data_IF_784700411159
#
_entry.id   IF_784700411159
#
_cell.length_a   1.000
_cell.length_b   1.000
_cell.length_c   1.000
_cell.angle_alpha   90.00
_cell.angle_beta   90.00
_cell.angle_gamma   90.00
#
_symmetry.space_group_name_H-M   'P 1'
#
loop_
_entity.id
_entity.type
_entity.pdbx_description
1 polymer ?
#
# COMPACT_ATOMS: atom_id res chain seq x y z
N UNK A 1 -4.53 7.76 -23.24
CA UNK A 1 -4.44 6.31 -22.68
C UNK A 1 -6.16 6.02 -22.93
N UNK A 2 -7.02 4.90 -23.61
CA UNK A 2 -8.41 4.26 -23.43
C UNK A 2 -8.35 3.84 -21.84
N UNK A 3 -9.68 3.71 -21.15
CA UNK A 3 -10.22 3.11 -20.11
C UNK A 3 -9.80 2.14 -19.58
N UNK A 4 -9.55 0.96 -20.82
CA UNK A 4 -9.24 -0.32 -20.65
C UNK A 4 -7.63 -0.53 -20.38
N UNK A 5 -7.00 0.53 -21.15
CA UNK A 5 -5.52 0.35 -20.64
C UNK A 5 -5.16 1.36 -19.23
N UNK A 6 -5.96 2.28 -18.58
CA UNK A 6 -6.14 2.67 -17.23
C UNK A 6 -6.15 1.21 -16.61
N UNK A 7 -7.46 0.57 -16.94
CA UNK A 7 -7.73 -0.56 -16.10
C UNK A 7 -6.67 -1.06 -15.70
N UNK A 8 -5.79 -1.73 -16.63
CA UNK A 8 -4.60 -2.98 -17.08
C UNK A 8 -3.53 -2.31 -16.08
N UNK A 9 -3.15 -0.84 -16.42
CA UNK A 9 -1.99 -0.48 -15.57
C UNK A 9 -2.53 -0.39 -13.92
N UNK A 10 -3.64 -0.28 -13.67
CA UNK A 10 -4.32 -0.02 -12.21
C UNK A 10 -3.81 -1.58 -11.95
N UNK A 11 -4.44 -2.47 -12.55
CA UNK A 11 -4.36 -3.81 -12.07
C UNK A 11 -3.05 -4.66 -11.44
N UNK A 12 -2.24 -3.77 -12.54
CA UNK A 12 -0.34 -4.57 -12.56
C UNK A 12 -0.02 -3.31 -11.35
N UNK A 13 -0.04 -2.58 -11.25
CA UNK A 13 0.26 -1.80 -10.24
C UNK A 13 0.35 -2.33 -9.06
N UNK A 14 -1.26 -1.88 -8.52
CA UNK A 14 -2.18 -2.61 -7.65
C UNK A 14 -1.63 -3.77 -6.85
N UNK A 15 -1.59 -4.64 -8.24
CA UNK A 15 -1.07 -6.27 -7.85
C UNK A 15 0.40 -6.66 -7.60
N UNK A 16 1.35 -5.66 -7.77
CA UNK A 16 2.51 -5.01 -7.33
C UNK A 16 2.70 -4.71 -5.97
N UNK A 17 1.74 -3.98 -5.43
CA UNK A 17 1.93 -3.45 -4.24
C UNK A 17 1.28 -4.62 -3.27
N UNK A 18 0.54 -5.15 -3.77
CA UNK A 18 0.09 -6.19 -2.50
C UNK A 18 0.61 -7.61 -2.52
N UNK A 19 1.31 -8.13 -3.51
CA UNK A 19 1.97 -9.17 -3.77
C UNK A 19 2.83 -9.39 -4.40
N UNK A 20 4.01 -10.06 -3.99
CA UNK A 20 5.26 -10.23 -5.22
C UNK A 20 4.89 -11.54 -6.40
N UNK A 21 3.61 -11.89 -6.24
CA UNK A 21 2.85 -12.65 -7.08
C UNK A 21 2.86 -12.57 -8.54
N UNK A 22 3.68 -11.51 -8.87
CA UNK A 22 4.03 -10.73 -10.01
C UNK A 22 5.36 -10.07 -10.62
N UNK A 23 6.40 -11.00 -10.03
CA UNK A 23 7.87 -10.44 -10.47
C UNK A 23 7.61 -9.47 -11.63
N UNK A 24 7.67 -9.88 -12.98
CA UNK A 24 7.74 -9.52 -14.06
C UNK A 24 6.81 -8.11 -14.53
N UNK A 25 5.68 -8.31 -13.06
CA UNK A 25 4.77 -6.55 -13.36
C UNK A 25 5.88 -5.57 -13.05
N UNK A 26 6.64 -6.30 -11.53
CA UNK A 26 7.09 -4.44 -11.11
C UNK A 26 8.17 -4.56 -12.00
N UNK A 27 8.78 -5.26 -12.96
CA UNK A 27 10.17 -4.62 -13.76
C UNK A 27 9.53 -3.96 -14.93
N UNK A 28 8.86 -4.29 -15.12
CA UNK A 28 8.14 -3.48 -16.43
C UNK A 28 7.42 -2.27 -15.94
N UNK A 29 6.91 -2.10 -14.02
CA UNK A 29 6.55 -0.63 -13.96
C UNK A 29 7.84 -0.31 -13.33
N UNK A 30 8.58 -0.57 -13.26
CA UNK A 30 9.86 -0.18 -12.76
C UNK A 30 11.07 0.47 -14.55
N UNK A 31 10.67 -0.12 -15.40
CA UNK A 31 11.18 0.49 -16.47
C UNK A 31 10.35 1.38 -17.36
N UNK A 32 9.34 1.71 -17.02
CA UNK A 32 8.61 2.49 -17.41
C UNK A 32 9.26 4.27 -17.41
N UNK A 33 9.32 5.10 -18.50
CA UNK A 33 9.75 6.48 -18.52
C UNK A 33 9.52 7.46 -17.83
N UNK A 34 9.72 8.46 -17.43
CA UNK A 34 9.64 9.50 -16.43
C UNK A 34 7.78 10.10 -16.46
N UNK A 35 7.83 9.65 -14.92
CA UNK A 35 6.24 9.81 -14.42
C UNK A 35 5.75 11.17 -14.68
N UNK A 36 6.27 12.10 -15.31
CA UNK A 36 5.85 13.79 -15.62
C UNK A 36 4.60 13.60 -15.84
N UNK A 37 3.70 12.54 -15.49
CA UNK A 37 2.31 12.26 -15.55
C UNK A 37 1.16 12.91 -14.31
N UNK A 38 2.35 12.65 -12.86
CA UNK A 38 2.08 13.36 -11.53
C UNK A 38 1.31 14.41 -11.76
N UNK A 39 2.09 15.53 -12.87
CA UNK A 39 1.39 16.88 -12.99
C UNK A 39 -0.33 16.58 -13.47
N UNK A 40 -0.79 16.76 -12.87
CA UNK A 40 -2.50 16.68 -12.91
C UNK A 40 -3.35 16.32 -12.32
N UNK A 41 -3.01 15.68 -11.51
CA UNK A 41 -4.38 14.58 -10.17
C UNK A 41 -4.93 15.60 -9.28
N UNK A 42 -4.80 16.87 -9.56
CA UNK A 42 -5.89 17.97 -8.73
C UNK A 42 -7.26 17.61 -8.34
N UNK A 43 -7.71 17.78 -7.16
CA UNK A 43 -8.74 16.67 -6.54
C UNK A 43 -10.00 17.91 -7.75
N UNK A 44 -10.94 17.25 -7.94
CA UNK A 44 -12.24 17.71 -9.03
C UNK A 44 -12.41 18.77 -7.69
N UNK A 45 -13.16 20.11 -8.76
CA UNK A 45 -14.29 21.19 -7.78
C UNK A 45 -15.24 20.39 -6.94
N UNK A 46 -15.42 21.50 -6.29
CA UNK A 46 -16.53 20.95 -4.89
C UNK A 46 -17.66 20.64 -5.61
N UNK A 47 -18.44 21.26 -6.67
CA UNK A 47 -19.19 21.07 -7.25
C UNK A 47 -19.52 19.61 -8.01
N UNK A 48 -18.51 18.81 -8.17
CA UNK A 48 -18.41 17.63 -9.09
C UNK A 48 -19.17 16.82 -8.19
N UNK A 49 -19.55 15.62 -9.10
CA UNK A 49 -20.29 14.48 -8.86
C UNK A 49 -19.41 13.57 -7.73
N UNK A 50 -19.88 12.48 -6.95
CA UNK A 50 -19.18 11.67 -6.31
C UNK A 50 -18.38 10.46 -7.34
N UNK A 51 -19.33 10.23 -8.44
CA UNK A 51 -18.76 9.01 -9.42
C UNK A 51 -17.39 10.12 -10.11
N UNK A 52 -17.17 11.53 -10.47
CA UNK A 52 -16.31 12.19 -10.73
C UNK A 52 -15.23 12.46 -10.05
N UNK A 53 -15.44 12.26 -8.37
CA UNK A 53 -14.71 11.96 -7.72
C UNK A 53 -13.49 10.58 -7.61
N UNK A 54 -14.42 9.40 -7.71
CA UNK A 54 -14.37 8.05 -7.62
C UNK A 54 -13.15 8.16 -9.21
N UNK A 55 -14.09 8.36 -10.10
CA UNK A 55 -12.59 8.73 -11.03
C UNK A 55 -12.14 9.15 -11.96
N UNK A 56 -11.47 10.15 -11.02
CA UNK A 56 -10.01 11.03 -10.69
C UNK A 56 -9.11 10.55 -10.07
N UNK A 57 -10.09 9.81 -8.85
CA UNK A 57 -9.16 9.26 -7.77
C UNK A 57 -8.66 7.99 -8.07
N UNK A 58 -9.21 7.23 -9.31
CA UNK A 58 -9.10 6.14 -9.94
C UNK A 58 -7.82 6.30 -10.66
N UNK A 59 -7.61 7.45 -11.31
CA UNK A 59 -6.82 7.71 -12.45
C UNK A 59 -5.37 7.87 -11.38
N UNK A 60 -5.53 8.66 -10.65
CA UNK A 60 -4.14 9.48 -9.75
C UNK A 60 -3.77 7.80 -8.86
N UNK A 61 -4.19 7.74 -8.21
CA UNK A 61 -4.20 6.25 -7.25
C UNK A 61 -2.94 5.36 -7.70
N UNK A 62 -3.58 4.51 -8.92
CA UNK A 62 -2.25 4.21 -9.79
C UNK A 62 -0.77 4.76 -9.91
N UNK A 63 -0.96 6.11 -10.02
CA UNK A 63 0.52 6.85 -10.28
C UNK A 63 1.23 6.92 -9.03
N UNK A 64 0.00 7.71 -7.56
CA UNK A 64 0.99 7.61 -6.31
C UNK A 64 1.43 6.00 -6.10
N UNK A 65 1.21 5.08 -6.67
CA UNK A 65 1.75 4.14 -6.21
C UNK A 65 2.48 3.11 -7.28
N UNK A 66 3.02 3.73 -8.39
CA UNK A 66 3.57 3.56 -8.89
C UNK A 66 5.01 4.27 -8.80
N UNK A 67 4.81 5.31 -8.48
CA UNK A 67 5.89 6.38 -7.64
C UNK A 67 6.46 5.33 -6.39
N UNK A 68 5.46 4.88 -5.51
CA UNK A 68 5.97 3.85 -4.37
C UNK A 68 6.67 2.88 -5.02
N UNK A 69 6.48 1.78 -5.94
CA UNK A 69 7.12 0.48 -6.13
C UNK A 69 8.49 1.08 -6.93
N UNK A 70 8.51 2.24 -7.53
CA UNK A 70 9.90 2.71 -7.78
C UNK A 70 10.88 3.44 -6.80
N UNK A 71 10.28 3.92 -6.18
CA UNK A 71 10.83 4.33 -4.76
C UNK A 71 11.65 3.66 -4.08
N UNK A 72 10.54 2.48 -3.91
CA UNK A 72 11.37 0.89 -2.73
C UNK A 72 12.56 0.34 -3.55
N UNK A 73 12.13 -0.11 -4.89
CA UNK A 73 12.86 -0.64 -5.32
C UNK A 73 14.88 0.39 -5.32
N UNK A 74 14.49 1.97 -5.43
CA UNK A 74 16.26 2.18 -4.95
C UNK A 74 16.21 2.13 -3.70
N UNK A 75 15.58 1.79 -2.81
CA UNK A 75 15.81 1.67 -1.49
C UNK A 75 16.25 0.43 -1.07
N UNK A 76 16.15 -1.18 -2.01
CA UNK A 76 16.97 -2.18 -2.48
C UNK A 76 18.19 -1.95 -2.76
N UNK A 77 19.63 -2.58 -1.86
CA UNK A 77 20.50 -3.13 -2.76
C UNK A 77 20.47 -3.57 -3.59
N UNK A 78 20.81 -3.81 -5.10
CA UNK A 78 20.77 -4.45 -5.80
C UNK A 78 21.64 -6.12 -5.24
N UNK A 79 21.43 -6.39 -4.28
CA UNK A 79 22.28 -7.54 -3.64
C UNK A 79 21.53 -8.58 -4.85
N UNK A 80 22.83 -8.88 -5.57
CA UNK A 80 23.44 -10.26 -6.19
C UNK A 80 22.78 -10.84 -7.20
N UNK A 81 23.04 -10.98 -8.43
CA UNK A 81 22.67 -11.95 -9.28
C UNK A 81 23.01 -13.51 -8.40
N UNK A 82 22.19 -14.64 -9.17
CA UNK A 82 22.25 -15.92 -8.81
C UNK A 82 23.48 -16.94 -8.32
N UNK A 83 24.39 -15.99 -8.56
CA UNK A 83 25.28 -16.76 -8.13
C UNK A 83 25.97 -16.58 -6.68
N UNK A 84 25.84 -15.75 -5.72
CA UNK A 84 26.74 -15.06 -4.39
C UNK A 84 25.95 -15.75 -3.45
N UNK A 85 25.26 -16.87 -3.70
CA UNK A 85 25.19 -17.52 -2.09
C UNK A 85 25.71 -18.62 -1.52
N UNK A 86 26.92 -18.15 -1.52
CA UNK A 86 28.20 -18.55 -0.39
C UNK A 86 29.00 -17.78 0.02
N UNK A 87 29.39 -16.81 0.70
CA UNK A 87 30.15 -16.14 1.23
C UNK A 87 29.04 -15.31 2.54
N UNK A 88 29.51 -15.48 3.84
CA UNK A 88 29.77 -14.73 5.33
C UNK A 88 30.13 -13.43 4.83
N UNK A 89 30.12 -12.74 4.61
CA UNK A 89 30.40 -11.17 4.70
C UNK A 89 29.84 -10.72 6.38
N UNK A 90 30.46 -10.98 7.41
CA UNK A 90 31.18 -9.96 8.60
C UNK A 90 31.52 -9.29 7.61
N UNK A 91 30.92 -8.33 8.25
CA UNK A 91 31.60 -6.18 8.57
C UNK A 91 31.37 -5.74 6.84
N UNK A 92 30.27 -5.66 6.34
CA UNK A 92 29.53 -4.67 5.52
C UNK A 92 28.70 -3.42 6.07
N UNK A 93 29.59 -2.98 7.08
CA UNK A 93 29.03 -0.94 6.86
C UNK A 93 28.15 -0.99 5.35
N UNK A 94 27.22 -1.20 5.69
CA UNK A 94 26.36 -0.90 4.52
C UNK A 94 26.55 0.78 4.28
N UNK A 95 27.52 0.76 3.41
CA UNK A 95 27.57 2.44 2.55
C UNK A 95 26.17 2.70 2.54
N UNK A 96 25.78 3.40 3.62
CA UNK A 96 24.70 4.14 4.09
C UNK A 96 24.59 5.17 2.13
N UNK A 97 24.19 4.43 0.91
CA UNK A 97 23.87 5.39 -0.60
C UNK A 97 23.91 6.69 -0.16
N UNK A 98 25.03 7.26 -0.63
CA UNK A 98 25.14 8.74 -0.29
C UNK A 98 23.77 9.61 -0.43
N UNK A 99 23.35 10.29 0.44
CA UNK A 99 21.89 10.27 0.69
C UNK A 99 22.44 11.64 -0.30
N UNK A 100 22.93 12.31 -0.99
CA UNK A 100 23.00 13.25 -2.29
C UNK A 100 23.10 13.06 -3.53
N UNK A 101 22.85 11.55 -4.05
CA UNK A 101 22.93 11.27 -5.23
C UNK A 101 21.57 11.84 -6.19
N UNK A 102 22.08 13.36 -6.97
CA UNK A 102 20.78 13.47 -8.25
C UNK A 102 19.57 12.99 -8.24
N UNK A 103 19.47 11.33 -8.36
CA UNK A 103 18.12 10.50 -8.47
C UNK A 103 17.70 10.12 -6.83
N UNK A 104 18.20 10.66 -5.88
CA UNK A 104 17.46 10.58 -4.31
C UNK A 104 16.95 11.96 -3.97
N UNK A 105 17.72 12.82 -4.29
CA UNK A 105 17.06 14.28 -4.05
C UNK A 105 15.75 14.60 -4.97
N UNK A 106 15.75 13.98 -6.62
CA UNK A 106 14.68 14.10 -7.42
C UNK A 106 13.43 13.36 -6.41
N UNK A 107 13.56 12.39 -6.31
CA UNK A 107 12.43 11.02 -5.14
C UNK A 107 11.89 12.11 -4.10
N UNK A 108 13.16 12.69 -3.39
CA UNK A 108 12.28 13.67 -1.82
C UNK A 108 11.46 14.85 -2.43
N UNK A 109 11.83 15.46 -3.77
CA UNK A 109 10.78 16.88 -4.20
C UNK A 109 9.35 15.91 -4.40
N UNK A 110 9.50 14.59 -5.55
CA UNK A 110 8.04 13.90 -5.73
C UNK A 110 7.79 13.83 -4.83
N UNK A 111 8.40 12.94 -3.61
CA UNK A 111 7.51 12.49 -2.51
C UNK A 111 6.78 13.81 -2.08
N UNK A 112 7.84 14.91 -1.94
CA UNK A 112 7.09 16.28 -0.77
C UNK A 112 5.79 16.61 -1.82
N UNK A 113 5.83 16.86 -2.91
CA UNK A 113 4.94 17.06 -4.03
C UNK A 113 3.56 16.36 -4.20
N UNK A 114 4.16 14.64 -4.18
CA UNK A 114 2.77 13.93 -4.10
C UNK A 114 2.11 13.58 -2.30
N UNK A 115 2.82 14.09 -1.56
CA UNK A 115 2.16 13.99 0.27
C UNK A 115 1.59 15.32 0.31
N UNK A 116 1.70 16.52 -0.37
CA UNK A 116 1.27 17.78 -0.80
C UNK A 116 -0.10 17.41 -1.81
N UNK A 117 -0.07 16.74 -2.89
CA UNK A 117 -1.13 16.57 -2.85
C UNK A 117 -2.43 15.25 -2.71
N UNK A 118 -2.18 14.31 -1.95
CA UNK A 118 -2.47 13.89 -0.86
C UNK A 118 -3.51 14.62 0.21
N UNK A 119 -2.59 15.69 0.59
CA UNK A 119 -3.36 16.79 1.45
C UNK A 119 -4.65 17.27 0.87
N UNK A 120 -4.26 17.71 0.04
CA UNK A 120 -5.30 18.82 -0.93
C UNK A 120 -6.63 17.55 -1.90
N UNK A 121 -6.39 16.72 -2.05
CA UNK A 121 -7.38 15.64 -1.82
C UNK A 121 -8.19 15.08 -0.76
N UNK A 122 -7.37 14.94 0.30
CA UNK A 122 -8.34 14.70 1.92
C UNK A 122 -9.23 15.67 2.32
N UNK A 123 -8.25 17.11 1.91
CA UNK A 123 -9.18 18.14 2.40
C UNK A 123 -10.75 18.09 1.06
N UNK A 124 -10.36 17.98 0.09
CA UNK A 124 -11.88 18.25 -0.92
C UNK A 124 -12.77 17.32 -0.92
N UNK A 125 -12.43 16.03 -0.34
CA UNK A 125 -13.26 15.10 -0.23
C UNK A 125 -13.85 14.94 0.99
N UNK A 126 -13.30 15.73 2.48
CA UNK A 126 -14.09 16.34 3.41
C UNK A 126 -14.94 17.65 3.13
N UNK A 127 -14.51 18.19 2.03
CA UNK A 127 -15.15 19.53 1.61
C UNK A 127 -16.45 19.03 1.21
N UNK A 128 -16.28 17.91 0.51
CA UNK A 128 -17.55 17.84 -0.14
C UNK A 128 -18.61 16.67 0.37
N UNK A 129 -17.83 15.68 1.27
CA UNK A 129 -18.57 15.03 2.25
C UNK A 129 -19.90 15.91 2.87
N UNK A 130 -19.23 17.14 3.30
CA UNK A 130 -20.07 17.99 4.07
C UNK A 130 -21.71 18.52 3.33
N UNK A 131 -21.43 18.30 1.52
CA UNK A 131 -22.69 18.67 0.87
C UNK A 131 -22.86 17.20 0.25
N UNK A 132 -22.79 16.57 0.75
CA UNK A 132 -23.20 14.51 0.71
C UNK A 132 -24.66 14.81 0.61
N UNK A 133 -25.32 14.68 -0.04
CA UNK A 133 -27.05 14.42 -0.03
C UNK A 133 -27.66 13.01 0.20
N UNK A 134 -27.17 12.38 -0.13
CA UNK A 134 -27.36 11.09 -0.01
C UNK A 134 -26.00 9.72 0.55
N UNK A 135 -26.66 8.48 1.43
CA UNK A 135 -26.25 7.53 1.62
C UNK A 135 -24.54 6.96 0.53
N UNK A 136 -25.36 6.83 -0.77
CA UNK A 136 -24.66 6.00 -1.61
C UNK A 136 -23.10 7.35 -1.71
N UNK A 137 -23.41 8.58 -2.41
CA UNK A 137 -22.51 9.77 -2.34
C UNK A 137 -21.63 9.51 -1.21
N UNK A 138 -22.26 9.96 0.01
CA UNK A 138 -21.46 9.65 0.93
C UNK A 138 -20.72 8.30 1.01
N UNK A 139 -20.86 7.46 0.94
CA UNK A 139 -20.19 5.87 1.02
C UNK A 139 -19.03 6.04 -0.12
N UNK A 140 -19.36 6.23 -1.58
CA UNK A 140 -18.30 6.46 -2.34
C UNK A 140 -16.97 7.44 -1.83
N UNK A 141 -17.25 9.08 -1.24
CA UNK A 141 -16.49 9.80 -0.53
C UNK A 141 -15.65 9.06 0.71
N UNK A 142 -16.46 8.46 1.38
CA UNK A 142 -15.60 7.63 2.48
C UNK A 142 -14.52 6.75 1.84
N UNK A 143 -14.93 6.27 0.99
CA UNK A 143 -13.60 4.76 0.57
C UNK A 143 -13.08 5.72 -0.11
N UNK A 144 -12.58 6.84 -0.85
CA UNK A 144 -11.67 7.66 -1.32
C UNK A 144 -10.61 7.71 0.21
N UNK A 145 -10.69 8.08 0.93
CA UNK A 145 -10.13 8.97 2.03
C UNK A 145 -9.23 7.73 2.87
N UNK A 146 -9.50 6.38 3.17
CA UNK A 146 -8.89 5.39 3.71
C UNK A 146 -7.61 5.17 2.73
N UNK A 147 -7.80 5.04 1.32
CA UNK A 147 -7.14 5.28 0.43
C UNK A 147 -6.17 6.30 0.31
N UNK A 148 -6.31 7.44 0.18
CA UNK A 148 -5.88 8.08 0.63
C UNK A 148 -4.54 8.31 1.46
N UNK A 149 -5.29 8.59 2.59
CA UNK A 149 -4.48 8.01 4.00
C UNK A 149 -3.00 6.96 4.39
N UNK A 150 -3.92 5.73 3.63
CA UNK A 150 -3.11 4.47 3.41
C UNK A 150 -1.77 4.95 2.29
N UNK A 151 -1.98 5.50 1.18
CA UNK A 151 -1.18 5.45 0.43
C UNK A 151 0.05 6.89 0.98
N UNK A 152 -0.28 8.02 1.87
CA UNK A 152 0.50 8.62 2.62
C UNK A 152 1.26 8.14 3.48
N UNK A 153 0.31 7.01 4.62
CA UNK A 153 1.51 6.30 5.20
C UNK A 153 2.59 5.11 4.87
N UNK A 154 2.34 4.77 3.71
CA UNK A 154 3.12 3.92 2.62
C UNK A 154 4.41 5.13 2.09
N UNK A 155 3.90 5.91 1.50
CA UNK A 155 5.31 7.17 1.54
C UNK A 155 5.82 7.34 2.64
N UNK A 156 5.01 7.94 3.79
CA UNK A 156 5.96 7.99 4.81
C UNK A 156 6.70 6.94 5.65
N UNK A 157 6.29 5.80 5.22
CA UNK A 157 6.64 4.79 5.80
C UNK A 157 8.30 4.31 5.11
N UNK A 158 8.17 4.68 3.83
CA UNK A 158 9.27 4.38 3.11
C UNK A 158 10.62 5.09 3.14
N UNK A 159 10.13 6.55 3.65
CA UNK A 159 11.60 7.54 3.99
C UNK A 159 12.30 7.68 5.21
N UNK A 160 10.99 6.81 6.12
CA UNK A 160 10.93 7.71 7.78
C UNK A 160 11.83 6.88 8.07
N UNK A 161 13.06 7.45 9.05
CA UNK A 161 13.35 6.29 10.34
C UNK A 161 12.61 6.34 11.16
N UNK A 162 11.78 5.01 10.79
CA UNK A 162 10.59 5.15 12.35
C UNK A 162 11.43 4.37 13.36
N UNK A 163 12.46 5.21 13.75
CA UNK A 163 13.58 4.92 15.30
C UNK A 163 13.12 5.89 15.76
N UNK A 164 12.73 7.12 15.31
CA UNK A 164 12.10 8.10 16.10
C UNK A 164 10.85 8.30 16.67
N UNK A 165 10.59 8.07 18.60
CA UNK A 165 9.39 7.68 18.85
C UNK A 165 8.03 8.71 17.93
N UNK A 166 8.46 10.19 18.49
CA UNK A 166 7.42 10.92 17.76
C UNK A 166 6.68 10.87 16.48
N UNK A 167 7.53 10.23 15.31
CA UNK A 167 7.35 9.56 14.15
C UNK A 167 6.33 8.13 14.15
N UNK A 168 6.57 7.05 15.17
CA UNK A 168 6.04 6.36 15.41
C UNK A 168 4.53 6.39 15.46
N UNK A 169 4.72 7.56 17.05
CA UNK A 169 3.39 8.01 17.33
C UNK A 169 1.98 8.65 16.03
N UNK A 170 2.91 9.41 15.24
CA UNK A 170 2.61 10.06 14.58
C UNK A 170 2.00 8.71 12.84
N UNK A 171 2.44 7.88 13.02
CA UNK A 171 2.35 6.79 11.92
C UNK A 171 1.00 6.04 12.68
N UNK A 172 1.12 5.44 13.94
CA UNK A 172 0.35 4.64 14.98
C UNK A 172 -1.40 5.41 14.92
N UNK A 173 -0.85 6.88 14.99
CA UNK A 173 -2.44 7.47 15.16
C UNK A 173 -3.14 7.30 13.56
N UNK A 174 -2.24 8.02 12.56
CA UNK A 174 -2.66 7.93 11.03
C UNK A 174 -3.50 6.09 11.00
N UNK A 175 -2.39 5.11 10.74
CA UNK A 175 -3.12 3.52 10.62
C UNK A 175 -4.22 3.30 11.27
N UNK A 176 -4.06 3.27 12.52
CA UNK A 176 -5.89 3.15 13.05
C UNK A 176 -6.94 4.51 12.75
N UNK A 177 -6.44 5.40 12.24
CA UNK A 177 -7.70 6.38 11.57
C UNK A 177 -7.96 5.45 10.00
N UNK A 178 -6.97 5.31 9.17
CA UNK A 178 -7.14 4.34 8.47
C UNK A 178 -8.13 3.15 8.00
N UNK A 179 -7.75 2.30 9.45
CA UNK A 179 -9.12 1.16 10.12
C UNK A 179 -10.05 1.54 9.89
N UNK A 180 -10.04 2.35 11.27
CA UNK A 180 -11.59 2.80 11.64
C UNK A 180 -12.63 3.22 10.66
N UNK A 181 -11.85 4.34 9.49
CA UNK A 181 -12.79 4.27 8.61
C UNK A 181 -12.64 3.24 7.86
N UNK A 182 -12.00 2.25 6.97
CA UNK A 182 -12.26 0.76 6.19
C UNK A 182 -13.42 0.17 7.10
N UNK A 183 -13.43 -0.04 7.87
CA UNK A 183 -14.76 -0.35 8.75
C UNK A 183 -15.71 0.29 9.12
N UNK A 184 -15.90 1.38 8.84
CA UNK A 184 -17.10 1.86 8.72
C UNK A 184 -17.67 2.00 7.34
N UNK A 185 -16.66 2.16 6.03
CA UNK A 185 -16.94 1.79 5.17
C UNK A 185 -17.34 0.34 4.48
N UNK A 186 -16.88 -0.61 5.17
CA UNK A 186 -17.40 -2.23 5.38
C UNK A 186 -18.61 -2.30 5.76
N UNK A 187 -18.94 -1.70 6.58
CA UNK A 187 -20.17 -1.84 7.49
C UNK A 187 -21.14 -1.34 6.25
N UNK A 188 -21.20 -0.27 5.44
CA UNK A 188 -21.92 0.54 4.09
C UNK A 188 -21.87 -0.54 3.04
N UNK A 189 -21.49 -0.93 2.98
CA UNK A 189 -20.95 -1.82 1.80
C UNK A 189 -21.76 -2.66 1.34
N UNK A 190 -22.95 -3.26 2.04
CA UNK A 190 -23.79 -4.49 1.06
C UNK A 190 -25.09 -3.40 0.56
N UNK A 191 -25.21 -2.14 1.14
CA UNK A 191 -26.30 -1.00 1.00
C UNK A 191 -26.18 -0.66 -0.33
N UNK A 192 -24.33 -0.34 -0.96
CA UNK A 192 -24.10 -0.24 -1.95
C UNK A 192 -24.11 -0.83 -3.50
N UNK A 193 -24.66 -0.40 -4.58
CA UNK A 193 -25.48 -1.33 -5.80
C UNK A 193 -24.01 -1.01 -6.71
N UNK A 194 -23.76 0.45 -7.00
CA UNK A 194 -22.86 0.22 -7.86
C UNK A 194 -21.38 0.74 -7.22
N UNK A 195 -20.30 0.12 -8.31
CA UNK A 195 -19.16 -0.18 -7.69
C UNK A 195 -18.34 -0.55 -6.37
N UNK A 196 -19.64 -1.49 -5.75
CA UNK A 196 -19.29 -2.40 -4.92
C UNK A 196 -18.15 -3.33 -4.77
N UNK A 197 -17.96 -4.09 -6.19
CA UNK A 197 -16.47 -4.95 -6.16
C UNK A 197 -15.61 -4.51 -6.21
N UNK A 198 -15.58 -2.59 -6.78
CA UNK A 198 -14.33 -2.30 -6.78
C UNK A 198 -13.81 -1.56 -5.45
N UNK A 199 -14.67 -1.22 -4.44
CA UNK A 199 -14.90 -0.86 -3.32
C UNK A 199 -14.26 -1.61 -2.53
N UNK A 200 -14.43 -3.22 -2.52
CA UNK A 200 -14.16 -4.25 -1.59
C UNK A 200 -13.23 -4.73 -2.09
N UNK A 201 -12.37 -4.56 -3.40
CA UNK A 201 -10.97 -4.61 -3.75
C UNK A 201 -9.97 -3.69 -3.12
N UNK A 202 -10.53 -2.45 -2.93
CA UNK A 202 -9.69 -1.63 -2.58
C UNK A 202 -9.95 -1.21 -1.27
N UNK A 203 -10.57 -2.03 -0.45
CA UNK A 203 -10.77 -2.09 1.19
C UNK A 203 -10.09 -3.21 1.85
N UNK A 204 -9.69 -4.66 0.28
CA UNK A 204 -9.03 -5.35 0.98
C UNK A 204 -7.70 -5.22 0.82
N UNK A 205 -7.60 -4.74 0.06
CA UNK A 205 -6.30 -3.74 -0.72
C UNK A 205 -5.13 -2.86 0.78
N UNK A 206 -6.36 -1.93 0.97
CA UNK A 206 -5.82 -1.30 2.45
C UNK A 206 -5.60 -2.12 3.47
N UNK A 207 -6.48 -3.15 3.74
CA UNK A 207 -6.19 -3.88 5.01
C UNK A 207 -4.70 -4.88 5.13
N UNK A 208 -4.74 -5.35 3.75
CA UNK A 208 -3.26 -5.98 3.50
C UNK A 208 -2.28 -5.02 3.54
N UNK A 209 -2.13 -3.98 3.32
CA UNK A 209 -1.11 -3.25 3.59
C UNK A 209 -0.59 -2.92 4.72
N UNK A 210 -1.98 -2.76 5.54
CA UNK A 210 -1.90 -1.72 7.19
C UNK A 210 -1.43 -3.06 7.85
N UNK A 211 -1.66 -4.39 7.66
CA UNK A 211 -1.18 -5.77 8.42
C UNK A 211 -0.19 -6.24 8.31
N UNK A 212 0.56 -5.70 6.40
CA UNK A 212 1.68 -5.89 6.19
C UNK A 212 2.96 -5.21 6.46
N UNK A 213 2.26 -3.60 7.13
CA UNK A 213 3.18 -2.27 7.22
C UNK A 213 2.97 -1.72 8.73
N UNK A 214 1.88 -1.85 9.08
CA UNK A 214 1.38 -0.96 10.63
C UNK A 214 2.89 -2.51 11.87
N UNK A 215 3.60 -1.58 12.06
CA UNK A 215 4.62 -2.36 13.04
C UNK A 215 4.41 -1.67 14.13
N UNK A 216 3.51 -0.62 14.52
CA UNK A 216 3.69 0.71 15.44
C UNK A 216 2.55 -0.07 16.26
N UNK A 217 1.82 -0.69 15.94
CA UNK A 217 0.37 -1.87 16.14
C UNK A 217 -0.04 -2.73 16.25
N UNK A 218 -0.14 -3.61 16.99
CA UNK A 218 -0.63 -5.18 17.12
C UNK A 218 -1.83 -5.12 16.87
N UNK A 219 -3.16 -4.17 17.20
CA UNK A 219 -4.54 -4.14 17.23
C UNK A 219 -4.48 -3.92 15.76
N UNK A 220 -4.48 -2.74 15.03
CA UNK A 220 -4.56 -2.31 13.87
C UNK A 220 -4.06 -3.32 12.94
N UNK A 221 -2.99 -4.23 12.88
CA UNK A 221 -2.65 -5.56 12.15
C UNK A 221 -3.86 -6.20 12.13
N UNK A 222 -3.55 -6.55 13.34
CA UNK A 222 -5.00 -7.55 13.57
C UNK A 222 -6.46 -7.14 13.16
N UNK A 223 -6.94 -6.12 13.49
CA UNK A 223 -8.23 -5.37 12.39
C UNK A 223 -7.69 -5.68 10.91
N UNK A 224 -6.87 -4.73 10.85
CA UNK A 224 -6.64 -5.01 9.03
C UNK A 224 -6.71 -6.40 8.66
N UNK A 225 -6.56 -7.27 9.44
CA UNK A 225 -5.99 -8.78 9.20
C UNK A 225 -7.30 -9.23 8.69
N UNK A 226 -8.42 -9.20 9.66
CA UNK A 226 -9.55 -9.86 9.97
C UNK A 226 -10.32 -8.73 9.16
N UNK A 227 -10.49 -7.62 8.50
CA UNK A 227 -11.38 -6.93 7.92
C UNK A 227 -10.89 -7.55 6.02
N UNK A 228 -9.26 -7.87 5.70
CA UNK A 228 -9.53 -8.40 5.02
C UNK A 228 -9.57 -9.95 4.83
N UNK A 229 -10.26 -10.35 6.12
CA UNK A 229 -10.36 -11.40 5.56
C UNK A 229 -12.07 -12.02 5.57
N UNK A 230 -12.56 -11.32 6.12
CA UNK A 230 -14.26 -10.88 5.88
C UNK A 230 -14.63 -10.68 4.66
N UNK A 231 -14.05 -9.56 3.47
CA UNK A 231 -13.44 -9.36 2.27
C UNK A 231 -13.34 -10.38 1.57
N UNK A 232 -12.92 -11.48 1.63
CA UNK A 232 -12.69 -12.94 1.06
C UNK A 232 -13.79 -13.93 0.93
N UNK A 233 -13.88 -14.43 -0.02
CA UNK A 233 -15.09 -15.60 0.35
C UNK A 233 -14.69 -16.34 -0.83
N UNK A 234 -15.52 -17.84 -0.81
CA UNK A 234 -15.16 -18.45 -2.21
C UNK A 234 -15.04 -18.49 -3.49
N UNK A 235 -15.89 -17.39 -3.67
CA UNK A 235 -15.94 -16.62 -4.73
C UNK A 235 -14.45 -15.72 -5.65
N UNK A 236 -13.96 -15.16 -4.46
CA UNK A 236 -12.72 -14.47 -4.77
C UNK A 236 -11.60 -14.98 -5.23
N UNK A 237 -11.28 -14.52 -6.20
CA UNK A 237 -9.50 -15.27 -7.25
C UNK A 237 -8.65 -15.43 -6.15
N UNK A 238 -8.37 -16.39 -6.72
CA UNK A 238 -6.86 -16.83 -5.87
C UNK A 238 -6.04 -16.15 -5.58
N UNK A 239 -5.48 -15.21 -6.48
CA UNK A 239 -4.38 -14.37 -6.27
C UNK A 239 -5.17 -13.50 -4.69
N UNK A 240 -6.10 -13.46 -4.91
CA UNK A 240 -6.84 -12.48 -3.64
C UNK A 240 -6.71 -13.49 -2.45
N UNK A 241 -7.19 -14.44 -2.65
CA UNK A 241 -6.78 -15.44 -1.39
C UNK A 241 -5.30 -15.46 -1.00
N UNK A 242 -4.34 -15.74 -2.35
CA UNK A 242 -3.06 -16.24 -1.83
C UNK A 242 -2.49 -14.39 -1.11
N UNK A 243 -2.78 -13.55 -1.65
CA UNK A 243 -2.60 -12.58 -0.82
C UNK A 243 -2.91 -12.60 0.88
N UNK A 244 -4.23 -12.76 1.03
CA UNK A 244 -4.45 -12.89 2.40
C UNK A 244 -3.96 -13.57 3.25
N UNK A 245 -3.84 -15.10 2.59
CA UNK A 245 -2.75 -16.04 3.10
C UNK A 245 -1.21 -15.54 3.60
N UNK A 246 -0.48 -15.13 2.63
CA UNK A 246 0.73 -15.13 2.52
C UNK A 246 0.74 -13.79 3.88
N UNK A 247 -0.34 -12.79 3.57
CA UNK A 247 -0.15 -11.74 4.44
C UNK A 247 -0.47 -12.09 5.96
N UNK A 248 -1.42 -13.44 6.38
CA UNK A 248 -1.58 -14.10 7.49
C UNK A 248 0.08 -14.08 8.31
N UNK A 249 0.40 -15.34 7.02
CA UNK A 249 1.74 -16.20 7.05
C UNK A 249 2.99 -15.27 7.66
N UNK A 250 3.27 -13.70 6.86
CA UNK A 250 3.68 -12.92 6.73
C UNK A 250 3.83 -12.00 8.71
N UNK A 251 2.42 -12.00 8.91
CA UNK A 251 2.21 -10.97 9.68
C UNK A 251 2.59 -12.02 11.43
N UNK A 252 2.28 -13.51 11.14
CA UNK A 252 2.20 -14.25 12.08
C UNK A 252 3.60 -14.46 12.91
N UNK A 253 4.54 -14.67 11.32
CA UNK A 253 6.40 -14.55 12.06
C UNK A 253 6.86 -13.35 12.33
N UNK A 254 6.55 -12.10 12.75
CA UNK A 254 6.38 -10.89 12.87
C UNK A 254 6.31 -10.86 14.32
N UNK A 255 5.32 -10.96 14.41
CA UNK A 255 4.22 -10.94 15.78
C UNK A 255 5.50 -11.37 16.80
N UNK A 256 6.15 -12.65 16.17
CA UNK A 256 6.79 -13.24 17.75
C UNK A 256 8.10 -12.54 17.50
N UNK A 257 8.59 -11.44 16.91
CA UNK A 257 9.74 -10.42 17.32
C UNK A 257 9.29 -9.30 17.74
N UNK A 258 7.55 -9.08 18.24
CA UNK A 258 7.21 -7.85 18.69
C UNK A 258 7.88 -7.64 20.08
N UNK A 259 8.40 -6.44 20.42
CA UNK A 259 8.66 -5.80 21.76
C UNK A 259 7.28 -5.18 22.40
N UNK A 260 7.04 -5.83 23.66
CA UNK A 260 5.27 -5.68 23.73
C UNK A 260 5.78 -4.23 25.08
N UNK A 261 6.76 -3.74 25.78
CA UNK A 261 6.68 -2.24 26.10
C UNK A 261 6.34 -1.12 25.17
N UNK A 262 6.87 -1.16 23.75
CA UNK A 262 6.75 -0.45 22.87
C UNK A 262 5.49 -0.52 21.63
N UNK A 263 4.86 -1.65 21.83
CA UNK A 263 4.11 -2.40 20.88
C UNK A 263 4.39 -1.43 19.38
N UNK A 264 5.75 -2.50 19.27
CA UNK A 264 6.34 -1.90 17.81
C UNK A 264 6.89 -3.75 17.46
N UNK A 265 7.88 -3.70 16.41
CA UNK A 265 8.16 -5.10 15.60
C UNK A 265 9.64 -3.92 15.34
N UNK A 266 11.02 -4.28 15.83
CA UNK A 266 11.92 -4.17 15.85
C UNK A 266 12.44 -4.77 14.17
N UNK A 267 13.02 -3.78 13.36
CA UNK A 267 13.70 -4.22 12.06
C UNK A 267 14.27 -5.44 11.76
N UNK A 268 15.21 -6.03 12.68
CA UNK A 268 15.69 -7.36 12.47
C UNK A 268 14.44 -8.19 13.37
N UNK A 269 13.26 -8.08 13.15
CA UNK A 269 12.04 -8.98 12.96
C UNK A 269 11.51 -9.06 12.13
N UNK A 270 11.59 -7.32 11.05
CA UNK A 270 11.10 -7.51 9.86
C UNK A 270 11.30 -8.12 8.57
N UNK A 271 9.69 -8.38 7.79
CA UNK A 271 10.28 -9.44 6.99
C UNK A 271 9.62 -8.53 5.72
N UNK A 272 10.17 -9.00 4.28
CA UNK A 272 9.61 -8.57 3.25
C UNK A 272 8.90 -10.18 2.20
N UNK A 273 8.09 -9.85 2.25
CA UNK A 273 7.76 -10.74 1.11
C UNK A 273 8.00 -11.14 -0.41
N UNK A 274 8.84 -11.38 -0.64
CA UNK A 274 9.29 -11.43 -1.79
C UNK A 274 9.19 -12.13 -3.00
N UNK A 275 8.71 -13.59 -3.07
CA UNK A 275 8.16 -14.25 -3.82
C UNK A 275 6.87 -15.02 -3.33
N UNK A 276 6.18 -15.61 -4.19
CA UNK A 276 5.07 -16.48 -4.18
C UNK A 276 4.84 -17.17 -5.34
N UNK A 277 4.42 -18.18 -5.25
CA UNK A 277 3.70 -19.16 -6.27
C UNK A 277 2.69 -20.10 -5.73
N UNK A 278 1.59 -20.25 -6.85
CA UNK A 278 0.27 -21.32 -6.59
C UNK A 278 1.20 -22.72 -7.06
N UNK A 279 0.83 -23.33 -6.63
CA UNK A 279 0.61 -25.05 -7.18
C UNK A 279 -0.03 -25.25 -8.67
N UNK A 280 0.13 -26.40 -9.28
CA UNK A 280 -0.65 -26.44 -10.98
C UNK A 280 -1.90 -26.81 -10.91
N UNK A 281 -2.21 -27.00 -9.45
CA UNK A 281 -3.39 -27.52 -8.77
C UNK A 281 -4.20 -26.23 -8.27
N UNK A 282 -3.72 -24.98 -7.88
CA UNK A 282 -4.22 -23.82 -7.36
C UNK A 282 -4.43 -24.52 -5.92
N UNK A 283 -4.35 -25.45 -5.05
CA UNK A 283 -4.50 -25.85 -3.86
C UNK A 283 -3.26 -26.05 -2.73
N UNK A 284 -2.14 -25.61 -3.18
CA UNK A 284 -0.77 -25.00 -2.20
C UNK A 284 -0.61 -23.58 -2.86
N UNK A 285 -0.68 -22.81 -1.73
CA UNK A 285 0.09 -21.50 -2.17
C UNK A 285 1.49 -21.41 -1.25
N UNK A 286 3.07 -21.75 -2.02
CA UNK A 286 4.27 -21.37 -2.00
C UNK A 286 4.77 -19.86 -1.42
N UNK A 287 5.24 -19.41 -0.40
CA UNK A 287 5.69 -18.11 -0.10
C UNK A 287 7.33 -18.26 0.13
N UNK A 288 7.68 -16.77 -0.07
CA UNK A 288 9.07 -16.72 0.48
C UNK A 288 9.37 -15.32 1.16
N UNK A 289 10.13 -15.24 2.28
CA UNK A 289 9.85 -14.38 3.29
C UNK A 289 11.55 -14.18 3.20
N UNK A 290 11.92 -13.04 3.16
CA UNK A 290 13.15 -12.92 3.17
C UNK A 290 13.64 -11.75 4.43
N UNK A 291 14.59 -11.56 5.63
CA UNK A 291 14.94 -10.63 6.52
C UNK A 291 15.33 -9.02 5.74
N UNK A 292 14.05 -8.37 6.27
CA UNK A 292 13.97 -6.75 6.00
C UNK A 292 15.88 -6.31 6.19
N UNK A 293 16.73 -5.95 5.38
CA UNK A 293 18.12 -5.75 5.87
C UNK A 293 18.02 -3.95 5.88
N UNK A 294 18.75 -3.63 6.29
CA UNK A 294 18.97 -2.13 6.95
C UNK A 294 19.88 -1.01 6.24
#
# INVERSE_FOLDING_TARGET
MEEAEWLLVRRAVLGSLYAPMRPLSRDVICSLPDLNFLAGSKPPPLDASPPTYWKLYFRWLPLAALWYVRASTFRMPTSAGPDSACGKTEGAEVEMLDLQTEPWRVLLEEREALLGQMRAWEAAIHARLVLAATVEESAVLRQILPNCKNLRYQIMSLFGSIAAPEKREEMRALSCEIIEMSEQVFEVLPGIKEGRDEMRESLSAVGVLMSQNCRESADTRKRALALCRQLIDSRSRWDAKGVVMGTSKLMEIEEEGREMEEDYIPVSAQWDWTLASWDEGFTELTVVYTPKTL
#
